data_IF_132374790061
#
_entry.id   IF_132374790061
#
_cell.length_a   1.000
_cell.length_b   1.000
_cell.length_c   1.000
_cell.angle_alpha   90.00
_cell.angle_beta   90.00
_cell.angle_gamma   90.00
#
_symmetry.space_group_name_H-M   'P 1'
#
loop_
_entity.id
_entity.type
_entity.pdbx_description
1 polymer ?
#
# COMPACT_ATOMS: atom_id res chain seq x y z
N UNK A 1 7.39 24.02 -0.14
CA UNK A 1 5.95 24.20 -0.62
C UNK A 1 5.29 24.37 0.47
N UNK A 2 5.45 23.22 0.94
CA UNK A 2 4.61 22.64 2.60
C UNK A 2 6.13 22.18 3.47
N UNK A 3 6.14 23.33 4.63
CA UNK A 3 7.68 23.05 5.17
C UNK A 3 7.26 22.09 6.02
N UNK A 4 6.33 21.44 6.54
CA UNK A 4 6.05 20.25 7.74
C UNK A 4 6.27 18.71 6.65
N UNK A 5 6.07 19.14 5.27
CA UNK A 5 6.57 18.07 4.19
C UNK A 5 7.83 17.33 4.46
N UNK A 6 8.28 16.90 5.57
CA UNK A 6 9.61 16.81 6.27
C UNK A 6 9.61 14.90 6.33
N UNK A 7 8.26 14.17 6.42
CA UNK A 7 8.22 13.12 6.44
C UNK A 7 9.08 11.99 5.06
N UNK A 8 9.41 11.10 5.39
CA UNK A 8 9.95 10.01 4.48
C UNK A 8 9.14 8.75 4.12
N UNK A 9 9.70 8.12 3.15
CA UNK A 9 9.05 6.65 2.53
C UNK A 9 9.52 5.56 4.41
N UNK A 10 10.46 5.78 4.94
CA UNK A 10 10.58 4.84 5.97
C UNK A 10 9.97 5.01 6.91
N UNK A 11 9.08 6.21 7.55
CA UNK A 11 8.21 6.17 8.74
C UNK A 11 6.73 5.72 7.81
N UNK A 12 6.40 5.98 6.67
CA UNK A 12 5.71 6.01 5.90
C UNK A 12 5.30 3.87 5.73
N UNK A 13 6.46 3.42 5.60
CA UNK A 13 6.50 1.83 5.41
C UNK A 13 6.46 1.15 6.90
N UNK A 14 6.77 1.77 7.93
CA UNK A 14 6.61 1.62 9.01
C UNK A 14 5.07 1.80 9.35
N UNK A 15 4.07 2.58 9.43
CA UNK A 15 2.83 3.43 9.26
C UNK A 15 1.85 1.68 8.48
N UNK A 16 2.43 1.46 7.55
CA UNK A 16 1.45 0.69 6.62
C UNK A 16 1.79 -0.86 6.90
N UNK A 17 2.89 -1.40 7.66
CA UNK A 17 3.41 -2.00 8.51
C UNK A 17 2.36 -2.43 9.55
N UNK A 18 2.53 -1.21 10.24
CA UNK A 18 1.22 -1.71 11.49
C UNK A 18 -0.03 -1.24 10.83
N UNK A 19 -0.33 -0.88 10.20
CA UNK A 19 -1.99 -0.82 9.53
C UNK A 19 -2.34 -2.49 9.21
N UNK A 20 -1.52 -2.71 7.81
CA UNK A 20 -1.38 -3.64 7.43
C UNK A 20 -1.55 -5.08 8.89
N UNK A 21 -0.54 -5.11 10.24
CA UNK A 21 -1.46 -6.06 11.24
C UNK A 21 -2.48 -6.20 11.89
N UNK A 22 -2.63 -4.30 11.75
CA UNK A 22 -4.30 -4.21 12.66
C UNK A 22 -5.02 -4.93 11.45
N UNK A 23 -5.73 -4.93 10.09
CA UNK A 23 -6.35 -5.12 8.85
C UNK A 23 -6.51 -6.67 9.42
N UNK A 24 -5.12 -7.31 9.54
CA UNK A 24 -4.86 -8.73 9.62
C UNK A 24 -5.61 -9.28 11.24
N UNK A 25 -5.27 -8.65 12.08
CA UNK A 25 -5.65 -9.05 13.67
C UNK A 25 -7.00 -9.19 13.62
N UNK A 26 -7.74 -7.82 12.56
CA UNK A 26 -9.22 -7.68 12.84
C UNK A 26 -9.80 -8.96 11.75
N UNK A 27 -9.62 -9.20 10.95
CA UNK A 27 -9.94 -10.28 9.91
C UNK A 27 -9.66 -11.80 10.76
N UNK A 28 -8.48 -12.06 11.39
CA UNK A 28 -8.13 -13.16 12.39
C UNK A 28 -9.19 -13.16 13.81
N UNK A 29 -9.75 -12.24 14.65
CA UNK A 29 -10.56 -11.94 15.61
C UNK A 29 -12.21 -12.21 15.74
N UNK A 30 -12.33 -11.94 13.67
CA UNK A 30 -14.02 -12.47 13.60
C UNK A 30 -14.21 -13.25 12.69
N UNK A 31 -13.31 -13.68 11.77
CA UNK A 31 -13.43 -14.68 10.61
C UNK A 31 -12.21 -15.49 10.37
N UNK A 32 -10.75 -15.43 11.01
CA UNK A 32 -10.05 -16.34 11.09
C UNK A 32 -9.96 -17.51 11.24
N UNK A 33 -11.09 -18.46 11.62
CA UNK A 33 -11.13 -20.02 11.94
C UNK A 33 -11.75 -20.22 10.11
N UNK A 34 -13.01 -19.41 9.88
CA UNK A 34 -13.42 -19.53 8.36
C UNK A 34 -12.51 -19.42 7.17
N UNK A 35 -11.58 -18.63 7.16
CA UNK A 35 -10.78 -17.94 6.27
C UNK A 35 -9.36 -18.81 6.59
N UNK A 36 -8.67 -19.38 7.29
CA UNK A 36 -7.73 -20.24 7.23
C UNK A 36 -6.86 -19.34 7.88
N UNK A 37 -6.80 -17.92 8.64
CA UNK A 37 -5.79 -17.09 8.42
C UNK A 37 -5.20 -17.55 9.87
N UNK A 38 -3.70 -18.03 8.86
CA UNK A 38 -2.67 -18.34 10.31
C UNK A 38 -1.36 -17.42 10.30
N UNK A 39 -0.53 -17.79 11.26
CA UNK A 39 0.52 -16.75 11.53
C UNK A 39 1.06 -16.29 10.48
N UNK A 40 1.60 -17.05 9.28
CA UNK A 40 2.27 -17.19 8.45
C UNK A 40 1.87 -15.76 7.35
N UNK A 41 0.38 -15.98 6.93
CA UNK A 41 -0.43 -15.34 6.48
C UNK A 41 -0.18 -13.88 7.10
N UNK A 42 -0.29 -13.67 8.56
CA UNK A 42 0.00 -12.32 9.14
C UNK A 42 1.42 -11.48 8.78
N UNK A 43 1.97 -12.28 9.10
CA UNK A 43 3.60 -12.11 8.78
C UNK A 43 3.99 -11.27 6.78
N UNK A 44 3.29 -12.44 6.15
CA UNK A 44 3.21 -11.98 4.87
C UNK A 44 2.84 -10.53 4.47
N UNK A 45 1.42 -10.55 4.99
CA UNK A 45 1.03 -9.05 4.52
C UNK A 45 1.92 -8.14 5.68
N UNK A 46 2.00 -8.07 6.43
CA UNK A 46 2.81 -7.13 7.32
C UNK A 46 4.48 -6.69 6.81
N UNK A 47 4.65 -7.72 6.24
CA UNK A 47 6.10 -7.78 4.99
C UNK A 47 6.00 -6.90 4.03
N UNK A 48 5.01 -7.54 3.32
CA UNK A 48 4.47 -6.73 2.39
C UNK A 48 4.37 -5.35 2.16
N UNK A 49 3.11 -5.11 3.64
CA UNK A 49 3.49 -3.59 4.27
C UNK A 49 4.25 -2.53 3.90
N UNK A 50 5.32 -3.69 4.63
CA UNK A 50 6.92 -2.96 5.18
C UNK A 50 7.97 -2.72 3.55
N UNK A 51 7.48 -3.66 2.97
CA UNK A 51 8.47 -3.46 1.71
C UNK A 51 8.19 -2.47 0.73
N UNK A 52 6.53 -2.38 0.24
CA UNK A 52 5.83 -2.49 -0.88
C UNK A 52 6.47 -0.95 -1.21
N UNK A 53 6.94 -0.08 -0.66
CA UNK A 53 7.49 1.01 -1.22
C UNK A 53 9.04 1.25 -1.49
N UNK A 54 9.74 0.05 -0.72
CA UNK A 54 11.37 -0.04 -1.01
C UNK A 54 11.86 0.53 -2.07
N UNK A 55 11.49 0.38 -3.82
CA UNK A 55 11.69 0.40 -4.34
C UNK A 55 11.48 2.51 -5.32
N UNK A 56 10.97 2.84 -4.29
CA UNK A 56 11.09 4.36 -4.66
C UNK A 56 12.12 5.27 -4.95
N UNK A 57 12.52 5.66 -5.96
CA UNK A 57 13.53 6.55 -6.13
C UNK A 57 14.04 8.04 -5.64
N UNK A 58 14.88 8.82 -5.95
CA UNK A 58 14.66 9.88 -5.22
C UNK A 58 13.66 10.95 -5.56
N UNK A 59 13.37 11.40 -4.43
CA UNK A 59 11.50 12.35 -4.72
C UNK A 59 10.94 11.70 -5.14
N UNK A 60 10.99 10.34 -4.77
CA UNK A 60 9.50 9.21 -5.09
C UNK A 60 9.27 9.49 -5.96
N UNK A 61 7.34 9.63 -6.70
CA UNK A 61 7.34 9.79 -8.08
C UNK A 61 7.87 10.38 -9.10
N UNK A 62 8.40 11.64 -8.99
CA UNK A 62 9.21 12.88 -9.41
C UNK A 62 10.10 12.05 -9.88
N UNK A 63 10.75 10.59 -9.62
CA UNK A 63 11.75 9.92 -10.05
C UNK A 63 11.42 9.41 -11.98
N UNK A 64 9.83 8.82 -11.15
CA UNK A 64 9.34 8.18 -11.62
C UNK A 64 8.67 8.35 -13.01
N UNK A 65 8.04 9.73 -12.62
CA UNK A 65 6.75 10.27 -14.05
C UNK A 65 7.72 11.48 -14.30
N UNK A 66 8.02 11.74 -13.70
CA UNK A 66 8.93 12.81 -14.73
C UNK A 66 10.44 13.07 -14.85
N UNK A 67 11.15 12.22 -14.08
CA UNK A 67 12.65 12.06 -14.42
C UNK A 67 13.12 11.14 -15.73
N UNK A 68 12.51 9.80 -15.22
CA UNK A 68 13.01 8.48 -15.90
C UNK A 68 12.00 8.42 -17.52
N UNK A 69 11.27 9.56 -17.82
CA UNK A 69 10.34 9.57 -18.98
C UNK A 69 11.61 10.34 -19.69
N UNK A 70 12.25 11.39 -19.29
CA UNK A 70 12.97 12.41 -20.13
C UNK A 70 14.74 11.77 -20.32
N UNK A 71 15.08 10.52 -19.24
CA UNK A 71 16.45 10.61 -19.53
C UNK A 71 16.50 9.04 -20.03
N UNK A 72 15.32 8.18 -20.21
CA UNK A 72 14.93 6.95 -21.16
C UNK A 72 13.57 6.95 -21.47
N UNK A 73 13.51 7.24 -22.12
CA UNK A 73 12.49 7.31 -23.30
C UNK A 73 12.18 5.93 -23.64
N UNK A 74 11.21 5.07 -22.69
CA UNK A 74 10.35 4.03 -23.00
C UNK A 74 11.31 3.02 -21.96
N UNK A 75 11.67 3.46 -20.44
CA UNK A 75 11.52 2.70 -19.56
C UNK A 75 9.77 2.31 -19.01
N UNK A 76 10.07 1.76 -19.01
CA UNK A 76 9.10 0.41 -17.83
C UNK A 76 9.19 0.19 -16.33
N UNK A 77 9.99 1.12 -15.98
CA UNK A 77 10.34 1.25 -14.76
C UNK A 77 9.25 2.04 -13.62
N UNK A 78 8.72 0.96 -12.67
CA UNK A 78 7.65 1.15 -11.63
C UNK A 78 8.75 0.94 -10.75
N UNK A 79 8.07 1.63 -9.14
CA UNK A 79 9.13 1.57 -7.92
C UNK A 79 8.55 0.23 -7.60
N UNK A 80 6.92 -0.39 -7.90
CA UNK A 80 6.46 -1.47 -7.12
C UNK A 80 7.49 -2.70 -7.97
N UNK A 81 7.72 -2.90 -9.00
CA UNK A 81 8.29 -3.58 -9.65
C UNK A 81 9.76 -3.52 -8.95
N UNK A 82 10.60 -2.44 -8.74
CA UNK A 82 11.60 -2.23 -8.19
C UNK A 82 11.66 -2.55 -6.94
N UNK A 83 10.53 -2.64 -6.41
CA UNK A 83 10.67 -2.87 -4.50
C UNK A 83 10.73 -4.49 -4.96
N UNK A 84 9.87 -5.00 -5.85
CA UNK A 84 10.42 -6.96 -5.79
C UNK A 84 11.42 -7.25 -5.89
N UNK A 85 12.63 -6.51 -7.05
CA UNK A 85 13.81 -6.99 -7.10
C UNK A 85 14.94 -6.75 -5.88
N UNK A 86 14.36 -5.34 -5.13
CA UNK A 86 15.14 -4.90 -4.39
C UNK A 86 15.11 -5.74 -2.98
N UNK A 87 13.76 -6.42 -2.89
CA UNK A 87 13.50 -7.47 -2.04
C UNK A 87 14.65 -8.96 -2.08
N UNK A 88 14.46 -9.19 -3.18
CA UNK A 88 15.48 -10.72 -3.96
C UNK A 88 16.78 -10.02 -3.31
N UNK A 89 17.30 -8.75 -3.49
CA UNK A 89 18.84 -8.39 -3.29
C UNK A 89 18.97 -8.12 -1.73
N UNK A 90 18.14 -7.77 -1.40
CA UNK A 90 18.04 -7.59 0.22
C UNK A 90 18.19 -8.95 0.75
N UNK A 91 17.22 -9.93 -0.02
CA UNK A 91 17.31 -11.79 0.80
C UNK A 91 18.80 -12.48 0.68
N UNK A 92 19.02 -12.20 -0.44
CA UNK A 92 20.42 -12.42 -1.10
C UNK A 92 21.71 -12.22 0.07
N UNK A 93 21.93 -10.84 0.03
CA UNK A 93 22.93 -9.90 0.70
C UNK A 93 23.07 -10.06 1.99
N UNK A 94 22.16 -10.25 2.43
CA UNK A 94 21.61 -10.59 3.97
C UNK A 94 21.57 -11.94 4.92
N UNK A 95 21.69 -12.76 3.78
CA UNK A 95 21.49 -14.18 3.99
C UNK A 95 20.16 -14.82 4.92
N UNK A 96 19.02 -13.89 4.79
CA UNK A 96 18.16 -13.97 4.83
C UNK A 96 17.16 -15.64 4.99
N UNK A 97 17.24 -16.40 5.97
CA UNK A 97 16.10 -17.80 5.86
C UNK A 97 14.82 -17.29 5.49
N UNK A 98 14.58 -17.49 4.36
CA UNK A 98 13.33 -17.30 3.97
C UNK A 98 12.93 -18.13 2.84
N UNK A 99 11.50 -18.99 2.97
CA UNK A 99 11.07 -19.63 2.43
C UNK A 99 10.30 -19.16 0.77
N UNK A 100 10.90 -19.58 -0.25
CA UNK A 100 10.91 -19.15 -2.05
C UNK A 100 9.83 -18.94 -1.89
N UNK A 101 8.85 -19.53 -1.77
CA UNK A 101 6.92 -19.59 -1.56
C UNK A 101 6.81 -18.40 -0.85
N UNK A 102 7.12 -18.08 0.37
CA UNK A 102 6.78 -17.02 1.48
C UNK A 102 7.19 -15.65 0.61
N UNK A 103 8.68 -15.82 -0.25
CA UNK A 103 9.37 -14.77 -0.93
C UNK A 103 8.14 -14.11 -1.84
N UNK A 104 7.85 -15.03 -2.87
CA UNK A 104 6.86 -15.12 -3.58
C UNK A 104 5.57 -14.24 -3.46
N UNK A 105 4.85 -14.54 -3.16
CA UNK A 105 3.69 -14.30 -2.02
C UNK A 105 3.87 -12.61 -1.44
N UNK A 106 4.83 -12.34 -1.14
CA UNK A 106 5.16 -10.78 -0.41
C UNK A 106 5.47 -10.14 -2.17
N UNK A 107 6.16 -10.47 -2.98
CA UNK A 107 6.71 -9.89 -4.17
C UNK A 107 5.33 -9.89 -4.79
N UNK A 108 4.45 -10.52 -4.99
CA UNK A 108 3.03 -10.52 -5.73
C UNK A 108 2.41 -10.09 -4.76
N UNK A 109 1.96 -9.48 -3.85
CA UNK A 109 1.38 -8.45 -2.88
C UNK A 109 1.83 -6.74 -3.48
N UNK A 110 3.01 -7.15 -3.48
CA UNK A 110 3.56 -5.61 -3.57
C UNK A 110 3.38 -5.41 -5.39
N UNK A 111 3.53 -6.16 -6.04
CA UNK A 111 3.00 -5.79 -7.40
C UNK A 111 1.80 -5.88 -7.50
N UNK A 112 0.49 -6.24 -6.87
CA UNK A 112 -0.67 -6.54 -7.02
C UNK A 112 -1.77 -5.56 -7.42
N UNK A 113 -1.53 -4.44 -7.37
CA UNK A 113 -2.02 -2.89 -8.24
C UNK A 113 -1.60 -3.13 -9.56
N UNK A 114 -0.15 -3.12 -9.56
CA UNK A 114 0.38 -2.82 -11.41
C UNK A 114 -0.36 -3.68 -12.45
N UNK A 115 -0.29 -3.08 -13.57
CA UNK A 115 -0.32 -3.60 -15.08
C UNK A 115 -0.05 -4.78 -15.29
N UNK A 116 0.94 -5.36 -14.54
CA UNK A 116 1.90 -6.70 -14.59
C UNK A 116 0.87 -7.96 -13.68
N UNK A 117 0.24 -7.43 -12.96
CA UNK A 117 -0.84 -8.93 -12.44
C UNK A 117 -0.94 -9.83 -12.90
N UNK A 118 -0.56 -11.16 -13.24
CA UNK A 118 -1.12 -11.90 -13.52
C UNK A 118 -1.65 -12.33 -12.49
N UNK A 119 -3.34 -12.20 -12.08
CA UNK A 119 -3.98 -12.34 -11.05
C UNK A 119 -4.61 -13.67 -11.43
N UNK A 120 -4.45 -14.62 -12.36
CA UNK A 120 -4.37 -15.78 -13.27
C UNK A 120 -3.92 -16.94 -12.17
N UNK A 121 -3.07 -16.98 -11.46
CA UNK A 121 -2.52 -17.54 -10.52
C UNK A 121 -2.55 -18.29 -8.91
N UNK A 122 -3.11 -16.80 -8.52
CA UNK A 122 -3.63 -16.76 -6.83
C UNK A 122 -5.03 -17.41 -6.60
N UNK A 123 -4.87 -18.84 -6.35
CA UNK A 123 -6.38 -19.25 -6.19
C UNK A 123 -6.71 -19.54 -4.45
N UNK A 124 -5.85 -19.07 -3.80
CA UNK A 124 -5.78 -19.43 -2.23
C UNK A 124 -5.90 -17.94 -1.11
N UNK A 125 -7.21 -17.41 -0.63
CA UNK A 125 -6.75 -16.17 0.38
C UNK A 125 -6.58 -15.32 -0.94
N UNK A 126 -7.45 -14.96 -1.63
CA UNK A 126 -7.11 -13.79 -2.48
C UNK A 126 -7.33 -12.49 -1.61
N UNK A 127 -7.94 -12.48 -0.86
CA UNK A 127 -8.07 -11.31 -0.14
C UNK A 127 -7.20 -10.95 0.84
N UNK A 128 -6.15 -11.39 0.83
CA UNK A 128 -5.16 -10.94 1.39
C UNK A 128 -4.40 -10.01 0.17
N UNK A 129 -4.54 -10.05 -1.02
CA UNK A 129 -4.35 -9.15 -1.55
C UNK A 129 -4.68 -7.48 -1.72
N UNK A 130 -5.74 -7.61 -1.57
CA UNK A 130 -6.55 -6.17 -1.19
C UNK A 130 -5.88 -5.12 -0.27
N UNK A 131 -5.36 -6.12 0.94
CA UNK A 131 -4.57 -5.42 1.73
C UNK A 131 -3.73 -4.27 1.64
N UNK A 132 -2.75 -4.61 1.25
CA UNK A 132 -1.60 -3.42 1.40
C UNK A 132 -1.76 -2.79 -0.01
N UNK A 133 -2.06 -3.57 -1.38
CA UNK A 133 -2.05 -3.13 -3.09
C UNK A 133 -3.71 -3.64 -3.26
N UNK A 134 -4.38 -2.46 -3.06
CA UNK A 134 -5.48 -3.27 -3.92
C UNK A 134 -5.81 -2.55 -5.36
N UNK A 135 -5.25 -3.70 -6.21
CA UNK A 135 -5.86 -3.49 -7.65
C UNK A 135 -7.12 -3.53 -7.88
N UNK A 136 -8.25 -3.83 -6.97
CA UNK A 136 -9.37 -4.02 -7.47
C UNK A 136 -10.22 -2.45 -7.08
N UNK A 137 -10.01 -2.25 -6.18
CA UNK A 137 -10.90 -0.55 -6.19
C UNK A 137 -9.83 0.47 -5.20
N UNK A 138 -8.74 0.20 -4.82
CA UNK A 138 -8.03 1.43 -4.84
C UNK A 138 -7.97 1.45 -2.83
N UNK A 139 -8.98 0.72 -2.18
CA UNK A 139 -8.97 0.67 -1.24
C UNK A 139 -8.06 -0.56 -0.15
N UNK A 140 -6.39 0.55 0.42
CA UNK A 140 -5.89 -0.37 0.84
C UNK A 140 -5.23 0.38 1.99
N UNK A 141 -4.33 0.04 3.04
CA UNK A 141 -3.61 0.26 4.10
C UNK A 141 -2.60 1.17 3.77
N UNK A 142 -2.34 1.18 2.46
CA UNK A 142 -0.87 2.63 1.54
C UNK A 142 -1.39 3.50 2.22
N UNK A 143 -2.95 3.85 1.21
CA UNK A 143 -3.77 5.29 1.32
C UNK A 143 -4.65 5.51 2.42
N UNK A 144 -4.47 4.44 3.78
CA UNK A 144 -4.75 4.77 5.00
C UNK A 144 -3.72 5.82 5.70
N UNK A 145 -2.63 4.86 5.80
CA UNK A 145 -1.04 5.49 6.43
C UNK A 145 -1.40 6.97 5.56
N UNK A 146 -0.53 7.36 4.10
CA UNK A 146 -0.28 8.70 3.79
C UNK A 146 -1.02 9.39 3.68
N UNK A 147 -2.90 9.11 3.38
CA UNK A 147 -3.05 10.47 3.72
C UNK A 147 -3.43 10.87 4.68
N UNK A 148 -3.27 10.42 5.91
CA UNK A 148 -3.57 11.11 7.51
C UNK A 148 -2.31 11.82 7.68
N UNK A 149 -0.86 10.69 7.66
CA UNK A 149 0.24 11.56 7.77
C UNK A 149 0.59 12.71 6.79
N UNK A 150 0.29 12.92 5.48
CA UNK A 150 0.88 13.93 4.04
C UNK A 150 -0.48 15.07 4.77
N UNK A 151 -1.95 14.83 5.30
CA UNK A 151 -2.39 15.82 5.88
C UNK A 151 -1.89 16.56 7.14
N UNK A 152 -1.89 15.61 8.27
CA UNK A 152 -0.71 16.06 9.31
C UNK A 152 0.02 17.08 9.07
N UNK A 153 0.73 16.59 7.83
CA UNK A 153 2.34 17.21 7.47
C UNK A 153 2.01 18.69 7.04
N UNK A 154 0.92 18.63 5.79
CA UNK A 154 0.57 20.03 5.15
C UNK A 154 -0.31 20.71 5.94
N UNK A 155 -0.62 20.19 6.95
CA UNK A 155 -1.61 21.38 7.83
C UNK A 155 -3.31 21.21 7.38
N UNK A 156 -3.57 19.98 6.46
CA UNK A 156 -4.66 20.22 5.70
C UNK A 156 -5.86 19.25 6.59
N UNK A 157 -6.66 19.51 6.65
CA UNK A 157 -8.29 18.82 7.66
C UNK A 157 -8.26 17.34 6.91
N UNK A 158 -7.86 15.99 7.17
CA UNK A 158 -8.55 14.91 6.88
C UNK A 158 -9.86 14.67 7.80
N UNK A 159 -11.26 14.71 6.81
CA UNK A 159 -12.29 14.26 7.62
C UNK A 159 -12.35 12.47 7.47
N UNK A 160 -11.21 12.14 6.64
CA UNK A 160 -11.23 10.58 6.71
C UNK A 160 -10.98 9.52 8.15
N UNK A 161 -11.12 8.62 8.25
CA UNK A 161 -11.16 8.03 9.40
C UNK A 161 -10.93 6.57 9.50
N UNK A 162 -9.10 6.06 8.95
CA UNK A 162 -9.08 4.85 8.62
C UNK A 162 -9.59 3.57 9.61
N UNK A 163 -9.91 4.08 10.74
CA UNK A 163 -10.15 2.88 12.21
C UNK A 163 -11.02 2.40 11.79
N UNK A 164 -12.33 3.60 10.92
CA UNK A 164 -13.84 3.06 11.06
C UNK A 164 -14.06 1.67 9.53
N UNK A 165 -13.20 1.91 8.78
CA UNK A 165 -13.01 1.16 7.77
C UNK A 165 -12.34 -0.44 8.26
N UNK A 166 -11.56 -0.18 9.08
CA UNK A 166 -10.65 -1.44 9.53
C UNK A 166 -11.33 -2.35 10.64
N UNK A 167 -12.10 -1.91 11.43
CA UNK A 167 -13.07 -2.12 12.16
C UNK A 167 -14.01 -2.99 11.98
N UNK A 168 -14.59 -2.14 10.71
CA UNK A 168 -15.76 -3.00 9.57
C UNK A 168 -15.41 -4.18 8.57
N UNK A 169 -14.24 -4.11 8.55
CA UNK A 169 -14.00 -4.76 7.21
C UNK A 169 -14.33 -6.40 7.50
N UNK A 170 -14.36 -6.68 6.51
CA UNK A 170 -15.11 -8.51 6.61
C UNK A 170 -14.61 -9.15 5.34
N UNK A 171 -14.32 -10.43 5.21
CA UNK A 171 -14.20 -10.88 3.94
C UNK A 171 -15.38 -12.16 3.33
N UNK A 172 -15.87 -11.93 2.03
CA UNK A 172 -17.04 -12.30 1.80
C UNK A 172 -17.08 -12.49 -0.02
N UNK A 173 -17.11 -13.76 -0.25
CA UNK A 173 -16.57 -14.69 -1.74
C UNK A 173 -15.12 -13.99 -2.02
N UNK A 174 -14.26 -14.40 -0.91
CA UNK A 174 -12.87 -13.82 -1.51
C UNK A 174 -12.28 -12.04 -2.01
N UNK A 175 -13.30 -11.61 -1.54
CA UNK A 175 -13.07 -10.10 -1.28
C UNK A 175 -13.21 -9.57 0.08
N UNK A 176 -12.28 -8.25 0.69
CA UNK A 176 -12.55 -7.55 1.48
C UNK A 176 -13.91 -6.48 1.16
N UNK A 177 -15.15 -6.99 2.02
CA UNK A 177 -16.32 -6.07 2.05
C UNK A 177 -16.24 -4.92 3.19
N UNK A 178 -17.02 -4.12 3.26
CA UNK A 178 -17.26 -3.29 4.62
C UNK A 178 -19.07 -3.26 4.56
N UNK A 179 -19.09 -2.80 5.28
CA UNK A 179 -21.06 -2.83 5.81
C UNK A 179 -21.41 -1.58 5.32
N UNK A 180 -22.75 -1.65 4.28
CA UNK A 180 -23.03 -0.20 3.81
C UNK A 180 -23.30 1.03 4.36
N UNK A 181 -23.09 0.66 5.64
CA UNK A 181 -23.64 2.13 6.06
C UNK A 181 -22.12 2.98 6.56
N UNK A 182 -21.00 2.45 6.23
CA UNK A 182 -19.72 2.86 6.18
C UNK A 182 -19.37 3.64 4.75
N UNK A 183 -20.53 3.52 3.76
CA UNK A 183 -20.37 4.34 2.42
C UNK A 183 -19.87 5.53 2.53
N UNK A 184 -20.12 6.42 3.60
CA UNK A 184 -19.75 8.02 3.67
C UNK A 184 -18.10 7.87 4.32
N UNK A 185 -17.91 7.24 4.80
CA UNK A 185 -16.05 6.39 4.99
C UNK A 185 -15.36 6.40 3.55
N UNK A 186 -16.16 5.92 3.31
CA UNK A 186 -15.22 5.54 1.72
C UNK A 186 -15.18 6.58 0.83
N UNK A 187 -16.75 7.34 0.90
CA UNK A 187 -16.44 8.52 -0.37
C UNK A 187 -15.72 9.51 0.32
N UNK A 188 -15.62 9.94 2.07
CA UNK A 188 -14.33 10.31 2.50
C UNK A 188 -12.77 10.42 1.80
N UNK A 189 -12.60 9.06 2.07
CA UNK A 189 -11.43 8.70 1.47
C UNK A 189 -11.10 9.50 -0.14
N UNK A 190 -11.86 8.85 -0.80
CA UNK A 190 -11.51 9.84 -2.25
C UNK A 190 -11.67 10.85 -2.26
N UNK A 191 -12.27 11.88 -1.91
CA UNK A 191 -12.87 12.90 -1.47
C UNK A 191 -11.20 13.72 -1.01
N UNK A 192 -10.71 12.91 0.17
CA UNK A 192 -9.67 13.75 0.93
C UNK A 192 -8.46 13.33 -0.40
N UNK A 193 -8.52 12.29 -0.96
CA UNK A 193 -7.19 11.85 -1.90
C UNK A 193 -7.26 12.40 -2.78
N UNK A 194 -8.64 12.86 -3.19
CA UNK A 194 -8.83 13.62 -4.56
C UNK A 194 -8.12 15.49 -3.98
N UNK A 195 -8.37 16.07 -3.09
CA UNK A 195 -7.80 16.99 -2.90
C UNK A 195 -6.64 17.17 -2.26
N UNK A 196 -5.64 16.04 -1.62
CA UNK A 196 -4.73 15.87 -1.60
C UNK A 196 -3.75 16.42 -2.74
N UNK A 197 -4.41 15.65 -3.63
CA UNK A 197 -3.74 15.65 -5.33
C UNK A 197 -3.84 16.70 -5.81
N UNK A 198 -4.77 17.70 -5.82
CA UNK A 198 -5.14 19.00 -6.08
C UNK A 198 -4.37 20.08 -5.67
N UNK A 199 -4.19 19.83 -4.05
CA UNK A 199 -3.91 21.37 -2.97
C UNK A 199 -1.93 20.64 -3.19
N UNK A 200 -1.51 19.35 -2.81
CA UNK A 200 -0.44 18.88 -2.20
C UNK A 200 0.57 18.72 -3.75
N UNK A 201 -0.01 17.20 -3.91
CA UNK A 201 0.36 16.76 -5.02
C UNK A 201 1.17 17.54 -6.35
N UNK A 202 0.43 18.45 -6.86
CA UNK A 202 0.02 18.91 -8.12
C UNK A 202 0.17 20.41 -7.70
N UNK A 203 0.75 20.27 -6.77
CA UNK A 203 0.77 22.41 -6.40
C UNK A 203 1.49 22.73 -7.03
N UNK A 204 2.02 23.74 -8.41
CA UNK A 204 2.31 24.16 -9.32
C UNK A 204 3.76 24.46 -8.67
N UNK A 205 3.99 24.87 -7.48
CA UNK A 205 5.41 25.15 -7.02
C UNK A 205 5.85 24.25 -6.84
N UNK A 206 5.09 22.97 -6.54
CA UNK A 206 6.15 21.65 -6.28
C UNK A 206 6.30 20.61 -7.65
N UNK A 207 5.67 20.99 -8.24
CA UNK A 207 5.90 20.27 -9.98
C UNK A 207 6.70 21.72 -10.64
N UNK A 208 7.15 22.07 -10.11
CA UNK A 208 8.10 23.43 -10.47
C UNK A 208 9.64 23.49 -10.16
N UNK A 209 9.61 22.42 -8.93
CA UNK A 209 11.11 22.90 -8.06
C UNK A 209 11.55 20.91 -9.06
#
# INVERSE_FOLDING_TARGET
VFPGAVHTRFEHSLGVYRLAGEAMNNLQKYQGNELGIDRIDVQTVKLAGLLHDIGHGPFSHLFEHEFLPRVNPGSTWSHEHMSALLLDSIVDKHSIDIEPDYLKVIKEMIVASSDVSTAEGVKEKRFLYDIVANGRNGIDVDKFDYIDRDCRACGIGSNFQHWRLLEGMRVMGDEICYPAKDYLSIHKLFTTRADLHRTVYTHAKVKGC
#
